data_IF_578188202330
#
_entry.id   IF_578188202330
#
_cell.length_a   1.000
_cell.length_b   1.000
_cell.length_c   1.000
_cell.angle_alpha   90.00
_cell.angle_beta   90.00
_cell.angle_gamma   90.00
#
_symmetry.space_group_name_H-M   'P 1'
#
loop_
_entity.id
_entity.type
_entity.pdbx_description
1 polymer ?
#
# COMPACT_ATOMS: atom_id res chain seq x y z
N UNK A 1 -8.58 5.98 -14.95
CA UNK A 1 -9.09 5.57 -13.81
C UNK A 1 -8.44 4.28 -13.12
N UNK A 2 -7.66 4.80 -12.00
CA UNK A 2 -7.26 3.58 -11.27
C UNK A 2 -8.17 2.97 -10.19
N UNK A 3 -8.46 1.66 -9.90
CA UNK A 3 -9.63 1.28 -9.18
C UNK A 3 -8.84 0.97 -7.54
N UNK A 4 -7.32 0.09 -8.22
CA UNK A 4 -6.44 -0.98 -7.15
C UNK A 4 -4.89 -0.06 -7.07
N UNK A 5 -4.55 0.29 -6.01
CA UNK A 5 -3.10 0.43 -6.00
C UNK A 5 -2.47 -0.17 -4.79
N UNK A 6 -1.64 -0.84 -5.44
CA UNK A 6 -1.00 -2.41 -4.84
C UNK A 6 0.52 -1.86 -4.38
N UNK A 7 0.72 -1.80 -3.34
CA UNK A 7 2.36 -1.67 -2.74
C UNK A 7 3.21 -2.82 -2.40
N UNK A 8 4.39 -3.46 -3.10
CA UNK A 8 4.94 -4.62 -2.61
C UNK A 8 6.32 -4.24 -2.17
N UNK A 9 6.99 -4.40 -0.99
CA UNK A 9 7.97 -3.84 -0.58
C UNK A 9 8.57 -3.39 0.60
N UNK A 10 9.58 -2.95 0.85
CA UNK A 10 10.26 -2.58 2.26
C UNK A 10 9.09 -1.16 2.61
N UNK A 11 8.06 -1.62 3.53
CA UNK A 11 7.66 -1.24 4.49
C UNK A 11 7.99 -0.93 6.23
N UNK A 12 7.46 0.56 6.85
CA UNK A 12 7.53 0.39 8.20
C UNK A 12 6.57 1.02 9.08
N UNK A 13 6.06 0.69 9.80
CA UNK A 13 5.01 1.57 10.18
C UNK A 13 4.62 3.26 10.22
N UNK A 14 5.36 4.07 9.71
CA UNK A 14 5.60 5.04 9.25
C UNK A 14 5.65 5.49 7.50
N UNK A 15 6.73 4.57 6.93
CA UNK A 15 6.84 4.83 6.08
C UNK A 15 7.23 3.37 5.10
N UNK A 16 6.79 4.23 3.81
CA UNK A 16 7.05 3.16 2.65
C UNK A 16 8.63 3.55 1.65
N UNK A 17 9.26 2.68 1.82
CA UNK A 17 10.47 2.70 1.07
C UNK A 17 9.57 3.08 -0.91
N UNK A 18 10.49 4.10 -1.51
CA UNK A 18 9.87 3.89 -3.14
C UNK A 18 11.40 4.65 -3.41
N UNK A 19 11.60 4.75 -4.65
CA UNK A 19 12.51 5.40 -5.67
C UNK A 19 12.34 6.79 -5.83
N UNK A 20 13.31 8.05 -5.73
CA UNK A 20 12.71 9.34 -7.12
C UNK A 20 13.33 8.80 -8.09
N UNK A 21 13.08 9.63 -9.35
CA UNK A 21 13.23 9.91 -10.84
C UNK A 21 14.90 9.45 -11.19
N UNK A 22 15.56 9.60 -9.98
CA UNK A 22 17.14 9.15 -10.16
C UNK A 22 16.97 7.61 -9.76
N UNK A 23 17.07 6.86 -9.39
CA UNK A 23 16.35 5.51 -8.39
C UNK A 23 16.91 5.66 -7.33
N UNK A 24 16.88 6.77 -6.56
CA UNK A 24 17.41 6.53 -5.14
C UNK A 24 16.55 6.66 -4.44
N UNK A 25 16.79 5.89 -3.39
CA UNK A 25 16.11 5.42 -2.05
C UNK A 25 15.29 6.97 -1.65
N UNK A 26 13.75 6.89 -1.47
CA UNK A 26 12.95 7.97 -1.19
C UNK A 26 12.15 7.61 -0.17
N UNK A 27 11.87 8.26 0.84
CA UNK A 27 10.97 7.80 1.70
C UNK A 27 9.60 8.46 1.52
N UNK A 28 8.69 7.66 1.42
CA UNK A 28 6.89 8.49 1.06
C UNK A 28 6.49 8.35 3.06
N UNK A 29 6.37 9.48 3.08
CA UNK A 29 5.78 9.58 4.64
C UNK A 29 3.80 9.46 4.23
N UNK A 30 3.37 8.83 5.04
CA UNK A 30 2.05 8.01 5.25
C UNK A 30 1.30 9.37 5.07
N UNK A 31 1.35 10.27 5.98
CA UNK A 31 0.41 11.45 5.08
C UNK A 31 0.47 11.93 4.24
N UNK A 32 1.35 12.00 2.73
CA UNK A 32 1.66 12.82 2.11
C UNK A 32 1.50 11.43 0.90
N UNK A 33 1.40 10.16 1.44
CA UNK A 33 0.98 9.43 0.26
C UNK A 33 -0.43 9.55 0.64
N UNK A 34 -1.22 9.41 1.77
CA UNK A 34 -2.90 9.52 1.72
C UNK A 34 -3.12 10.56 0.99
N UNK A 35 -2.78 11.86 0.75
CA UNK A 35 -3.13 12.88 0.39
C UNK A 35 -3.11 12.75 -0.88
N UNK A 36 -1.97 11.80 -1.05
CA UNK A 36 -1.73 12.00 -3.11
C UNK A 36 -3.14 10.79 -3.36
N UNK A 37 -3.22 9.72 -3.16
CA UNK A 37 -4.20 8.53 -3.16
C UNK A 37 -5.31 9.09 -3.10
N UNK A 38 -5.81 9.98 -2.24
CA UNK A 38 -7.11 11.03 -2.05
C UNK A 38 -6.93 11.78 -3.14
N UNK A 39 -6.64 11.75 -4.14
CA UNK A 39 -7.04 13.06 -5.85
C UNK A 39 -7.37 11.68 -6.77
N UNK A 40 -6.72 10.39 -6.41
CA UNK A 40 -7.07 9.69 -7.68
C UNK A 40 -8.74 9.09 -7.42
N UNK A 41 -9.56 10.10 -8.19
CA UNK A 41 -10.53 9.65 -8.46
C UNK A 41 -11.02 8.03 -9.00
N UNK A 42 -11.93 7.68 -7.89
CA UNK A 42 -12.61 6.38 -7.68
C UNK A 42 -11.51 5.23 -7.52
N UNK A 43 -10.33 5.52 -7.01
CA UNK A 43 -9.58 4.75 -6.52
C UNK A 43 -10.95 4.01 -5.46
N UNK A 44 -10.27 2.29 -5.57
CA UNK A 44 -11.18 1.62 -4.13
C UNK A 44 -10.76 0.83 -2.99
N UNK A 45 -9.56 0.21 -3.71
CA UNK A 45 -8.95 -0.24 -2.55
C UNK A 45 -7.75 -0.03 -2.67
N UNK A 46 -6.53 0.10 -1.44
CA UNK A 46 -5.11 0.19 -1.52
C UNK A 46 -4.44 -1.03 -1.03
N UNK A 47 -3.53 -1.62 -1.44
CA UNK A 47 -2.96 -2.88 -0.61
C UNK A 47 -1.22 -2.60 -0.61
N UNK A 48 -1.43 -2.26 0.72
CA UNK A 48 -0.24 -1.90 1.40
C UNK A 48 0.63 -3.39 1.93
N UNK A 49 1.34 -4.17 0.97
CA UNK A 49 2.50 -5.03 0.92
C UNK A 49 3.30 -4.93 1.26
N UNK A 50 3.61 -4.62 2.17
CA UNK A 50 5.20 -4.62 2.79
C UNK A 50 4.80 -4.75 4.64
N UNK A 51 6.07 -4.96 5.28
CA UNK A 51 6.36 -4.89 6.81
C UNK A 51 5.49 -3.99 7.46
N UNK A 52 4.66 -3.94 8.37
CA UNK A 52 3.96 -3.41 9.96
C UNK A 52 3.24 -2.00 8.85
N UNK A 53 2.28 -2.35 8.17
CA UNK A 53 1.92 -0.98 7.60
C UNK A 53 0.21 -0.16 7.84
N UNK A 54 0.05 -1.28 9.13
CA UNK A 54 -1.22 -0.90 9.98
C UNK A 54 -1.34 0.55 10.52
N UNK A 55 -0.41 0.98 10.91
CA UNK A 55 -0.29 2.36 11.52
C UNK A 55 -0.60 3.74 10.29
N UNK A 56 -0.83 2.97 8.53
CA UNK A 56 -1.67 4.14 8.03
C UNK A 56 -2.51 3.69 7.30
N UNK A 57 -3.51 2.89 7.65
CA UNK A 57 -4.61 2.41 7.26
C UNK A 57 -5.74 3.51 7.65
N UNK A 58 -5.10 3.96 9.10
CA UNK A 58 -6.45 5.31 9.28
C UNK A 58 -6.53 6.53 8.65
N UNK A 59 -5.54 7.07 8.16
CA UNK A 59 -4.55 7.72 7.08
C UNK A 59 -5.80 8.04 5.63
N UNK A 60 -5.23 6.95 5.43
CA UNK A 60 -6.02 6.64 3.96
C UNK A 60 -7.24 6.26 3.94
N UNK A 61 -7.89 5.80 5.43
CA UNK A 61 -9.60 5.56 5.81
C UNK A 61 -10.08 7.05 5.64
N UNK A 62 -9.72 7.95 6.66
CA UNK A 62 -9.84 9.39 6.56
C UNK A 62 -9.57 10.42 5.17
N UNK A 63 -9.05 10.12 4.17
CA UNK A 63 -8.51 10.10 2.79
C UNK A 63 -9.69 9.90 2.05
N UNK A 64 -10.69 9.15 2.55
CA UNK A 64 -11.89 8.64 1.83
C UNK A 64 -11.36 7.47 0.56
N UNK A 65 -10.45 6.56 0.98
CA UNK A 65 -10.11 5.46 0.16
C UNK A 65 -11.00 4.23 0.89
N UNK A 66 -11.75 3.87 0.16
CA UNK A 66 -13.08 2.58 0.73
C UNK A 66 -12.78 1.59 1.12
N UNK A 67 -11.69 1.02 1.25
CA UNK A 67 -10.70 -0.16 1.55
C UNK A 67 -9.56 -0.14 1.35
N UNK A 68 -8.32 -1.24 2.61
CA UNK A 68 -7.13 -0.81 3.01
C UNK A 68 -6.59 -2.40 3.13
N UNK A 69 -5.40 -2.79 2.61
CA UNK A 69 -5.32 -4.01 3.08
C UNK A 69 -4.02 -3.75 3.52
N UNK A 70 -3.46 -4.22 4.48
CA UNK A 70 -2.08 -3.42 5.14
C UNK A 70 -1.97 -5.13 6.30
N UNK A 71 -0.62 -4.77 6.67
CA UNK A 71 -0.16 -6.08 7.73
C UNK A 71 0.61 -5.26 8.90
N UNK A 72 -0.01 -6.18 10.29
CA UNK A 72 0.05 -5.61 11.35
C UNK A 72 1.41 -6.10 12.49
N UNK A 73 2.01 -6.65 11.74
CA UNK A 73 3.48 -6.84 12.10
C UNK A 73 4.63 -7.35 10.79
N UNK A 74 5.95 -7.43 10.97
CA UNK A 74 6.74 -7.90 10.16
C UNK A 74 6.09 -9.55 8.92
N UNK A 75 6.12 -9.42 7.89
CA UNK A 75 5.39 -10.43 6.79
C UNK A 75 6.75 -10.86 6.19
N UNK A 76 7.30 -12.13 5.68
CA UNK A 76 8.04 -12.79 5.34
C UNK A 76 7.66 -12.69 3.67
N UNK A 77 8.46 -12.30 3.16
CA UNK A 77 8.50 -12.04 1.61
C UNK A 77 7.76 -13.05 0.97
N UNK A 78 8.12 -14.62 1.07
CA UNK A 78 7.33 -15.44 0.10
C UNK A 78 6.28 -15.60 0.85
N UNK A 79 5.78 -15.29 2.01
CA UNK A 79 4.29 -15.32 2.32
C UNK A 79 3.51 -13.92 1.91
N UNK A 80 3.93 -12.51 1.84
CA UNK A 80 3.66 -11.47 1.26
C UNK A 80 3.46 -11.91 -0.16
N UNK A 81 4.39 -12.46 -1.40
CA UNK A 81 4.04 -12.64 -2.73
C UNK A 81 3.09 -13.99 -2.82
N UNK A 82 3.31 -14.57 -1.92
CA UNK A 82 1.94 -15.90 -1.71
C UNK A 82 0.80 -15.06 -1.71
N UNK A 83 0.21 -14.51 -1.20
CA UNK A 83 -1.06 -14.08 -0.71
C UNK A 83 -1.26 -12.95 -1.52
N UNK A 84 0.01 -12.12 -2.11
CA UNK A 84 -0.49 -11.40 -3.47
C UNK A 84 -0.94 -12.23 -4.83
N UNK A 85 0.02 -12.95 -4.87
CA UNK A 85 -0.44 -14.38 -5.99
C UNK A 85 -2.17 -14.60 -5.85
N UNK A 86 -2.62 -15.18 -4.89
CA UNK A 86 -4.11 -15.84 -4.20
C UNK A 86 -4.90 -14.70 -4.58
N UNK A 87 -4.73 -13.44 -3.93
CA UNK A 87 -5.27 -12.01 -4.29
C UNK A 87 -5.80 -11.75 -5.59
N UNK A 88 -5.00 -11.66 -6.30
CA UNK A 88 -4.90 -11.45 -7.65
C UNK A 88 -5.70 -12.42 -8.92
N UNK A 89 -5.12 -13.68 -8.34
CA UNK A 89 -6.10 -15.21 -9.04
C UNK A 89 -7.30 -15.06 -8.40
N UNK A 90 -7.75 -14.71 -7.29
CA UNK A 90 -9.02 -14.85 -6.98
C UNK A 90 -10.20 -13.68 -7.46
N UNK A 91 -9.40 -12.39 -7.68
CA UNK A 91 -9.76 -11.03 -8.14
C UNK A 91 -10.30 -11.29 -10.08
N UNK A 92 -9.70 -12.00 -10.57
CA UNK A 92 -9.62 -12.24 -11.96
C UNK A 92 -10.39 -13.07 -12.02
N UNK A 93 -10.96 -13.99 -11.28
CA UNK A 93 -11.69 -15.51 -11.34
C UNK A 93 -13.10 -15.49 -11.80
#
# INVERSE_FOLDING_TARGET
RIALWHYAGHANGYQLLLEDDQGQRALADAGGLADFLAQQRGLELVFLNGCSTQPQVQGLLDAGISAVIATAQAIDDAVATRFAECFYQSLAG
#
